data_IF_882239919337
#
_entry.id   IF_882239919337
#
_cell.length_a   1.000
_cell.length_b   1.000
_cell.length_c   1.000
_cell.angle_alpha   90.00
_cell.angle_beta   90.00
_cell.angle_gamma   90.00
#
_symmetry.space_group_name_H-M   'P 1'
#
loop_
_entity.id
_entity.type
_entity.pdbx_description
1 polymer ?
#
# COMPACT_ATOMS: atom_id res chain seq x y z
N UNK A 1 -12.02 -13.65 13.10
CA UNK A 1 -11.14 -12.55 12.68
C UNK A 1 -9.84 -13.39 12.08
N UNK A 2 -8.66 -14.13 13.13
CA UNK A 2 -7.80 -14.64 13.13
C UNK A 2 -7.86 -15.96 11.80
N UNK A 3 -8.72 -16.89 12.30
CA UNK A 3 -8.91 -18.15 10.75
C UNK A 3 -8.64 -17.86 9.60
N UNK A 4 -9.78 -16.57 9.03
CA UNK A 4 -9.43 -15.98 7.88
C UNK A 4 -7.84 -15.23 7.84
N UNK A 5 -7.39 -14.80 8.81
CA UNK A 5 -5.88 -14.25 8.52
C UNK A 5 -4.97 -15.48 8.59
N UNK A 6 -5.31 -16.65 8.81
CA UNK A 6 -4.23 -17.87 8.80
C UNK A 6 -4.41 -18.26 7.38
N UNK A 7 -5.76 -18.43 6.82
CA UNK A 7 -6.01 -19.16 5.50
C UNK A 7 -5.14 -18.26 4.59
N UNK A 8 -5.64 -16.60 4.86
CA UNK A 8 -4.92 -16.28 3.90
C UNK A 8 -3.45 -16.19 3.80
N UNK A 9 -2.93 -16.18 5.01
CA UNK A 9 -1.32 -16.40 5.16
C UNK A 9 -0.86 -17.65 4.60
N UNK A 10 -1.60 -18.43 4.86
CA UNK A 10 -1.21 -19.67 4.14
C UNK A 10 -1.38 -20.35 2.65
N UNK A 11 -2.21 -19.31 2.01
CA UNK A 11 -2.63 -19.40 0.68
C UNK A 11 -1.91 -18.74 -0.32
N UNK A 12 -1.52 -17.27 0.56
CA UNK A 12 -0.84 -16.56 -0.40
C UNK A 12 0.74 -16.66 -0.52
N UNK A 13 1.63 -16.33 -1.04
CA UNK A 13 3.50 -16.63 -0.89
C UNK A 13 3.57 -15.43 -0.02
N UNK A 14 4.75 -16.11 0.76
CA UNK A 14 5.38 -17.35 0.72
C UNK A 14 4.60 -18.29 1.83
N UNK A 15 3.40 -18.29 1.99
CA UNK A 15 2.90 -19.98 2.84
C UNK A 15 2.43 -20.88 2.06
N UNK A 16 1.69 -20.34 0.55
CA UNK A 16 1.94 -21.54 -0.31
C UNK A 16 2.80 -22.19 -0.61
N UNK A 17 3.94 -21.89 -0.97
CA UNK A 17 5.23 -22.17 -1.46
C UNK A 17 5.91 -22.76 -0.43
N UNK A 18 5.86 -22.22 1.08
CA UNK A 18 6.00 -23.62 2.13
C UNK A 18 5.34 -24.54 2.07
N UNK A 19 4.41 -24.31 1.81
CA UNK A 19 3.11 -25.96 2.20
C UNK A 19 3.74 -26.65 0.58
N UNK A 20 4.54 -26.35 -0.54
CA UNK A 20 4.70 -27.34 -1.38
C UNK A 20 6.14 -27.51 -1.44
N UNK A 21 6.90 -26.99 -0.50
CA UNK A 21 8.18 -27.68 -0.60
C UNK A 21 7.77 -28.83 1.04
N UNK A 22 6.92 -28.36 2.08
CA UNK A 22 6.87 -29.61 2.79
C UNK A 22 5.70 -30.58 2.07
N UNK A 23 5.00 -30.28 0.91
CA UNK A 23 4.20 -31.30 0.15
C UNK A 23 5.40 -32.43 -0.36
N UNK A 24 6.97 -32.04 -0.65
CA UNK A 24 7.79 -32.03 -1.73
C UNK A 24 8.63 -33.08 -0.84
N UNK A 25 8.84 -32.90 0.43
CA UNK A 25 9.51 -33.58 1.27
C UNK A 25 8.63 -35.12 1.83
N UNK A 26 7.36 -34.81 1.79
CA UNK A 26 6.41 -36.01 2.09
C UNK A 26 6.19 -37.06 1.31
N UNK A 27 6.03 -36.85 -0.02
CA UNK A 27 5.74 -37.38 -1.12
C UNK A 27 7.15 -37.74 -1.66
N UNK A 28 8.38 -37.60 -1.56
CA UNK A 28 9.35 -37.97 -2.05
C UNK A 28 9.95 -39.30 -2.13
N UNK A 29 9.37 -40.08 -0.99
CA UNK A 29 9.46 -41.23 -1.12
C UNK A 29 8.18 -42.18 -1.85
N UNK A 30 7.03 -41.89 -1.93
CA UNK A 30 5.63 -42.73 -2.67
C UNK A 30 5.14 -42.07 -3.63
N UNK A 31 5.15 -40.94 -4.09
CA UNK A 31 5.22 -39.91 -5.66
C UNK A 31 6.32 -39.12 -5.88
N UNK A 32 7.40 -39.64 -6.12
CA UNK A 32 8.85 -38.43 -6.38
C UNK A 32 8.84 -37.56 -7.65
N UNK A 33 8.03 -37.68 -8.60
CA UNK A 33 7.30 -37.10 -9.55
C UNK A 33 6.87 -35.68 -9.44
N UNK A 34 5.57 -36.40 -8.36
CA UNK A 34 5.21 -35.33 -7.64
C UNK A 34 5.60 -33.86 -6.76
N UNK A 35 6.37 -34.71 -5.68
CA UNK A 35 7.77 -34.07 -5.28
C UNK A 35 8.47 -33.23 -5.85
N UNK A 36 8.76 -33.49 -7.07
CA UNK A 36 9.71 -32.91 -7.95
C UNK A 36 9.06 -32.06 -8.50
N UNK A 37 7.78 -31.79 -9.21
CA UNK A 37 6.93 -30.67 -9.13
C UNK A 37 6.32 -29.63 -8.18
N UNK A 38 6.33 -30.31 -7.02
CA UNK A 38 6.36 -29.70 -5.64
C UNK A 38 7.34 -28.84 -5.33
N UNK A 39 8.30 -29.22 -5.15
CA UNK A 39 9.92 -29.05 -5.00
C UNK A 39 10.46 -27.27 -5.88
N UNK A 40 9.91 -28.06 -7.20
CA UNK A 40 10.24 -26.66 -8.21
C UNK A 40 9.49 -26.22 -8.13
N UNK A 41 8.09 -25.89 -7.57
CA UNK A 41 7.29 -25.09 -7.52
C UNK A 41 7.78 -23.68 -6.54
N UNK A 42 8.01 -24.93 -5.14
CA UNK A 42 7.67 -24.08 -3.75
C UNK A 42 9.56 -23.06 -3.55
N UNK A 43 10.45 -23.97 -4.48
CA UNK A 43 11.70 -23.61 -4.45
C UNK A 43 11.95 -21.90 -5.26
N UNK A 44 11.33 -22.33 -6.56
CA UNK A 44 11.28 -21.48 -7.51
C UNK A 44 10.69 -20.53 -7.52
N UNK A 45 9.25 -20.36 -6.79
CA UNK A 45 8.60 -19.62 -6.35
C UNK A 45 9.63 -18.39 -5.19
N UNK A 46 10.24 -19.14 -4.48
CA UNK A 46 10.89 -18.66 -2.93
C UNK A 46 12.26 -17.66 -3.66
N UNK A 47 12.62 -18.07 -4.45
CA UNK A 47 13.66 -17.80 -5.48
C UNK A 47 13.57 -16.69 -6.31
N UNK A 48 12.02 -16.35 -7.07
CA UNK A 48 11.88 -15.38 -7.83
C UNK A 48 11.52 -14.48 -7.16
N UNK A 49 10.69 -14.66 -5.84
CA UNK A 49 10.56 -13.41 -4.85
C UNK A 49 11.59 -12.92 -4.49
N UNK A 50 12.78 -13.07 -3.79
CA UNK A 50 14.04 -13.26 -3.74
C UNK A 50 14.64 -11.81 -4.81
N UNK A 51 13.93 -11.96 -6.02
CA UNK A 51 14.85 -11.41 -7.14
C UNK A 51 14.42 -9.59 -7.41
N UNK A 52 15.21 -9.10 -6.97
CA UNK A 52 14.94 -7.48 -7.18
C UNK A 52 14.28 -7.56 -8.59
N UNK A 53 14.85 -7.92 -10.07
CA UNK A 53 14.17 -8.03 -11.52
C UNK A 53 13.07 -8.40 -11.14
N UNK A 54 12.59 -9.17 -10.55
CA UNK A 54 11.21 -9.96 -10.43
C UNK A 54 10.34 -8.66 -10.03
N UNK A 55 10.58 -7.87 -8.53
CA UNK A 55 9.61 -7.03 -8.18
C UNK A 55 9.57 -6.34 -9.19
N UNK A 56 10.90 -5.32 -9.78
CA UNK A 56 10.79 -4.52 -10.63
C UNK A 56 10.06 -4.48 -12.01
N UNK A 57 10.05 -5.96 -12.61
CA UNK A 57 9.34 -6.24 -13.61
C UNK A 57 7.67 -6.15 -12.98
N UNK A 58 7.13 -6.88 -12.28
CA UNK A 58 5.73 -7.02 -11.48
C UNK A 58 5.65 -5.35 -11.08
N UNK A 59 6.07 -4.64 -10.59
CA UNK A 59 5.69 -3.38 -10.23
C UNK A 59 5.41 -2.79 -11.53
N UNK A 60 6.41 -2.65 -12.53
CA UNK A 60 6.33 -1.53 -13.89
C UNK A 60 4.78 -2.00 -14.48
N UNK A 61 4.28 -3.08 -14.24
CA UNK A 61 2.78 -3.96 -14.85
C UNK A 61 1.77 -3.66 -13.73
N UNK A 62 1.90 -3.44 -12.46
CA UNK A 62 1.09 -2.48 -11.70
C UNK A 62 0.90 -0.95 -11.43
N UNK A 63 2.46 -0.74 -11.37
CA UNK A 63 2.20 1.10 -11.08
C UNK A 63 1.60 1.84 -12.26
N UNK A 64 0.70 1.92 -12.97
CA UNK A 64 -0.05 2.38 -13.69
C UNK A 64 0.21 4.09 -14.06
N UNK A 65 0.21 4.68 -12.69
CA UNK A 65 -0.33 6.24 -12.75
C UNK A 65 1.32 6.61 -12.52
N UNK A 66 1.00 7.62 -12.97
CA UNK A 66 2.60 8.66 -13.50
C UNK A 66 3.02 9.27 -12.20
N UNK A 67 3.53 9.25 -11.53
CA UNK A 67 4.44 10.58 -10.71
C UNK A 67 3.83 12.17 -10.93
N UNK A 68 3.45 12.69 -9.62
CA UNK A 68 2.92 14.09 -10.34
C UNK A 68 4.31 15.10 -9.98
N UNK A 69 4.21 15.49 -11.37
CA UNK A 69 5.56 16.20 -11.70
C UNK A 69 5.79 17.76 -10.79
N UNK A 70 7.17 17.62 -10.37
CA UNK A 70 7.28 19.10 -9.72
C UNK A 70 7.10 20.09 -9.19
N UNK A 71 7.10 20.74 -10.94
CA UNK A 71 6.34 22.04 -11.62
C UNK A 71 4.88 22.06 -11.25
N UNK A 72 3.89 21.40 -11.30
CA UNK A 72 2.77 21.31 -10.94
C UNK A 72 2.19 21.20 -9.39
N UNK A 73 3.14 21.34 -8.48
CA UNK A 73 2.83 21.42 -7.42
C UNK A 73 2.77 22.05 -6.66
N UNK A 74 2.60 23.81 -7.04
CA UNK A 74 2.68 25.12 -7.09
C UNK A 74 1.32 25.40 -7.30
N UNK A 75 0.67 24.68 -8.27
CA UNK A 75 -0.85 25.26 -9.20
C UNK A 75 -1.91 24.12 -9.01
N UNK A 76 -1.60 23.25 -8.22
CA UNK A 76 -2.21 22.03 -7.77
C UNK A 76 -3.30 22.71 -7.17
N UNK A 77 -3.58 23.29 -6.32
CA UNK A 77 -5.13 24.09 -6.14
C UNK A 77 -6.08 24.04 -7.19
N UNK A 78 -5.68 24.56 -8.61
CA UNK A 78 -6.29 25.04 -9.33
C UNK A 78 -6.89 23.53 -9.92
N UNK A 79 -6.48 22.47 -9.70
CA UNK A 79 -7.09 21.13 -10.48
C UNK A 79 -7.65 20.49 -9.26
N UNK A 80 -7.67 21.06 -8.07
CA UNK A 80 -8.25 19.79 -6.48
C UNK A 80 -8.46 21.03 -5.61
N UNK A 81 -9.03 20.50 -4.96
CA UNK A 81 -9.77 20.82 -3.44
C UNK A 81 -9.30 20.60 -2.29
N UNK A 82 -8.60 18.89 -2.13
CA UNK A 82 -8.04 18.72 -0.79
C UNK A 82 -6.91 17.55 -1.29
N UNK A 83 -5.67 17.37 -0.17
CA UNK A 83 -5.30 16.37 -0.43
C UNK A 83 -5.51 15.07 1.08
N UNK A 84 -5.59 13.81 0.27
CA UNK A 84 -6.46 12.70 0.93
C UNK A 84 -4.84 11.54 0.80
N UNK A 85 -4.60 11.72 2.43
CA UNK A 85 -3.65 10.40 2.53
C UNK A 85 -3.98 9.37 3.38
N UNK A 86 -3.62 8.75 2.38
CA UNK A 86 -4.16 6.84 2.87
C UNK A 86 -3.80 6.21 4.08
N UNK A 87 -3.57 5.45 5.47
CA UNK A 87 -3.10 4.95 6.09
C UNK A 87 -2.70 3.52 5.32
N UNK A 88 -1.51 3.28 6.45
CA UNK A 88 -0.23 2.13 6.39
C UNK A 88 0.13 1.09 6.85
N UNK A 89 -0.88 1.34 7.61
CA UNK A 89 -0.53 0.18 9.57
C UNK A 89 -0.14 1.39 10.13
N UNK A 90 0.67 0.63 11.53
CA UNK A 90 1.18 1.38 12.54
C UNK A 90 2.30 0.45 12.91
N UNK A 91 3.68 1.30 13.31
CA UNK A 91 4.33 0.03 14.77
C UNK A 91 3.59 0.02 15.75
N UNK A 92 3.61 -0.90 17.02
CA UNK A 92 3.06 -0.53 18.22
C UNK A 92 4.11 -0.45 19.32
N UNK A 93 3.53 0.32 20.12
CA UNK A 93 4.68 0.79 21.82
C UNK A 93 5.57 0.84 21.37
N UNK A 94 5.81 1.65 20.47
CA UNK A 94 7.59 2.02 20.47
C UNK A 94 8.17 2.55 21.58
N UNK A 95 9.52 1.88 21.84
CA UNK A 95 10.37 2.45 23.27
C UNK A 95 10.26 4.03 23.15
N UNK A 96 11.32 4.28 22.20
CA UNK A 96 11.98 5.76 21.87
C UNK A 96 10.55 6.39 22.11
N UNK A 97 9.85 6.12 21.54
CA UNK A 97 8.42 7.58 21.29
C UNK A 97 7.34 7.28 22.24
N UNK A 98 7.83 6.18 23.20
CA UNK A 98 6.70 5.73 24.25
C UNK A 98 5.31 5.58 23.95
N UNK A 99 4.54 5.55 22.38
CA UNK A 99 3.97 5.62 22.02
C UNK A 99 3.50 4.97 20.60
N UNK A 100 2.34 4.48 20.20
CA UNK A 100 2.25 3.89 18.60
C UNK A 100 2.80 5.06 17.57
N UNK A 101 3.58 4.26 16.37
CA UNK A 101 4.30 5.04 15.49
C UNK A 101 3.63 5.16 14.09
N UNK A 102 3.29 5.80 13.20
CA UNK A 102 3.28 5.81 11.80
C UNK A 102 4.27 4.87 11.27
N UNK A 103 4.06 3.64 10.54
CA UNK A 103 4.89 2.45 9.44
C UNK A 103 5.89 3.50 8.73
N UNK A 104 7.05 3.20 8.43
CA UNK A 104 8.18 3.92 7.44
C UNK A 104 7.23 4.27 5.92
N UNK A 105 6.40 3.38 5.42
CA UNK A 105 6.07 3.50 4.56
C UNK A 105 4.26 4.78 4.63
N UNK A 106 4.21 4.61 6.11
CA UNK A 106 3.36 5.92 5.97
C UNK A 106 4.01 7.20 6.28
N UNK A 107 4.90 7.15 7.02
CA UNK A 107 5.70 8.49 6.89
C UNK A 107 6.73 8.75 5.41
N UNK A 108 6.51 7.94 4.30
CA UNK A 108 7.19 8.90 3.26
C UNK A 108 5.45 9.14 2.25
N UNK A 109 4.81 8.51 2.82
CA UNK A 109 3.54 9.16 2.05
C UNK A 109 2.79 10.29 2.94
N UNK A 110 3.37 10.46 4.09
CA UNK A 110 3.51 12.10 4.95
C UNK A 110 3.94 13.37 4.69
N UNK A 111 5.30 12.60 4.16
CA UNK A 111 7.03 13.23 3.60
C UNK A 111 6.18 14.25 2.22
N UNK A 112 5.70 13.04 1.87
CA UNK A 112 5.15 13.58 0.05
C UNK A 112 3.99 14.15 0.41
N UNK A 113 3.03 14.42 1.10
CA UNK A 113 1.49 15.15 1.57
C UNK A 113 2.02 16.41 2.01
N UNK A 114 3.15 16.56 2.69
CA UNK A 114 3.46 18.06 3.62
C UNK A 114 3.89 18.74 2.16
N UNK A 115 4.94 18.11 1.76
CA UNK A 115 5.43 18.63 0.58
C UNK A 115 4.27 19.18 -0.82
N UNK A 116 3.44 18.30 -0.76
CA UNK A 116 2.39 19.21 -1.93
C UNK A 116 1.53 19.94 -1.10
N UNK A 117 0.99 19.91 0.40
CA UNK A 117 0.22 20.31 0.67
C UNK A 117 0.93 21.94 1.27
N UNK A 118 2.45 22.32 1.49
CA UNK A 118 2.93 23.52 1.80
C UNK A 118 3.11 23.91 0.26
N UNK A 119 3.41 23.10 -0.52
CA UNK A 119 3.96 24.24 -2.19
C UNK A 119 2.00 24.72 -2.68
N UNK A 120 1.27 23.58 -2.73
CA UNK A 120 -0.39 23.96 -3.10
C UNK A 120 -1.08 24.91 -2.63
N UNK A 121 -1.00 24.93 -0.68
CA UNK A 121 -2.02 25.32 -0.29
C UNK A 121 -3.36 24.78 0.19
N UNK A 122 -3.39 23.50 -0.21
CA UNK A 122 -4.34 22.32 -0.20
C UNK A 122 -4.40 21.92 1.43
N UNK A 123 -5.68 21.80 1.60
CA UNK A 123 -6.18 21.63 3.04
C UNK A 123 -5.70 19.47 3.37
N UNK A 124 -5.09 18.87 4.41
CA UNK A 124 -5.09 16.91 4.42
C UNK A 124 -6.44 16.78 4.54
N UNK A 125 -6.66 15.93 4.26
CA UNK A 125 -7.67 14.71 5.05
C UNK A 125 -6.64 13.47 5.34
N UNK A 126 -6.53 13.07 6.55
CA UNK A 126 -5.97 11.46 6.81
C UNK A 126 -7.23 10.95 6.79
N UNK A 127 -6.62 9.23 6.05
CA UNK A 127 -7.85 8.21 6.48
C UNK A 127 -7.28 6.45 6.70
N UNK A 128 -7.79 6.44 7.43
CA UNK A 128 -7.35 4.70 7.56
C UNK A 128 -7.96 4.84 9.43
N UNK A 129 -8.37 3.35 9.86
CA UNK A 129 -9.30 3.07 11.51
C UNK A 129 -8.17 2.58 11.91
N UNK A 130 -8.71 1.57 12.63
CA UNK A 130 -8.10 0.56 13.78
C UNK A 130 -7.13 -0.31 13.50
N UNK A 131 -5.79 -0.75 13.87
CA UNK A 131 -5.37 -1.71 13.40
C UNK A 131 -5.83 -2.78 14.33
N UNK A 132 -6.38 -3.98 14.17
CA UNK A 132 -6.74 -5.09 14.97
C UNK A 132 -7.63 -4.68 16.12
N UNK A 133 -8.62 -3.53 15.93
CA UNK A 133 -9.55 -2.69 16.33
C UNK A 133 -9.11 -2.40 18.03
N UNK A 134 -8.41 -1.60 18.20
CA UNK A 134 -6.95 -1.16 18.87
C UNK A 134 -7.06 0.28 18.96
N UNK A 135 -7.42 1.57 19.62
CA UNK A 135 -6.63 2.64 19.66
C UNK A 135 -5.21 2.97 19.69
N UNK A 136 -4.46 3.98 18.86
CA UNK A 136 -4.98 4.97 18.01
C UNK A 136 -5.37 4.82 16.65
N UNK A 137 -6.17 5.51 15.66
CA UNK A 137 -6.51 5.22 14.16
C UNK A 137 -5.05 5.47 13.23
N UNK A 138 -5.00 4.56 12.76
CA UNK A 138 -3.80 5.29 11.30
C UNK A 138 -4.42 6.61 10.82
N UNK A 139 -5.22 7.08 10.81
CA UNK A 139 -5.59 8.75 10.54
C UNK A 139 -5.29 9.90 11.92
N UNK A 140 -5.23 9.51 13.14
CA UNK A 140 -4.98 10.28 14.03
C UNK A 140 -3.37 10.00 14.66
N UNK A 141 -2.73 8.93 13.95
CA UNK A 141 -1.94 8.74 14.00
C UNK A 141 -0.71 9.72 12.78
N UNK A 142 -0.85 9.93 11.67
CA UNK A 142 -0.93 10.15 10.53
C UNK A 142 -0.77 11.71 10.89
N UNK A 143 -2.12 12.02 11.77
CA UNK A 143 -2.00 13.46 11.67
C UNK A 143 -1.92 14.41 12.66
N UNK A 144 -1.14 13.65 13.72
CA UNK A 144 -0.18 13.70 14.59
C UNK A 144 1.42 13.96 14.22
N UNK A 145 1.66 13.10 13.44
CA UNK A 145 2.90 13.07 13.17
C UNK A 145 3.24 13.80 12.10
N UNK A 146 2.29 14.31 10.73
CA UNK A 146 1.57 15.67 10.17
C UNK A 146 2.43 16.52 10.93
N UNK A 147 1.51 17.21 12.24
CA UNK A 147 1.62 18.04 12.56
C UNK A 147 3.14 18.54 13.62
N UNK A 148 3.61 17.43 13.94
CA UNK A 148 4.81 17.34 15.04
C UNK A 148 6.27 17.42 14.63
N UNK A 149 6.13 16.30 12.78
CA UNK A 149 7.33 16.35 12.40
C UNK A 149 7.22 17.20 11.26
N UNK A 150 6.07 17.59 10.87
CA UNK A 150 6.37 18.59 9.50
C UNK A 150 5.58 19.82 9.25
N UNK A 151 4.94 20.35 10.43
CA UNK A 151 4.52 21.33 10.90
C UNK A 151 3.20 21.40 9.54
N UNK A 152 2.53 20.61 9.50
CA UNK A 152 1.22 20.38 8.84
C UNK A 152 -0.10 19.85 9.55
N UNK A 153 -0.99 20.78 9.67
CA UNK A 153 -1.89 20.60 10.37
C UNK A 153 -3.00 19.69 9.26
N UNK A 154 -3.44 18.77 9.77
CA UNK A 154 -4.64 18.11 8.92
C UNK A 154 -6.06 19.01 9.44
N UNK A 155 -6.61 19.21 8.49
CA UNK A 155 -8.17 19.48 9.01
C UNK A 155 -9.15 18.36 9.06
N UNK A 156 -9.32 17.43 8.05
CA UNK A 156 -10.16 16.44 8.58
C UNK A 156 -9.56 15.54 9.04
N UNK A 157 -9.95 13.87 9.60
CA UNK A 157 -9.71 12.60 10.08
C UNK A 157 -10.48 11.64 9.83
N UNK A 158 -10.59 10.54 9.01
CA UNK A 158 -11.21 9.84 9.04
C UNK A 158 -11.00 8.62 9.37
N UNK A 159 -11.49 7.79 10.71
CA UNK A 159 -11.00 6.68 11.27
C UNK A 159 -11.61 5.64 11.69
N UNK A 160 -12.45 5.30 10.77
CA UNK A 160 -13.48 4.56 11.31
C UNK A 160 -13.22 2.80 9.84
N UNK A 161 -12.35 3.75 8.65
CA UNK A 161 -12.17 2.48 7.76
C UNK A 161 -11.35 1.69 7.96
N UNK A 162 -11.85 0.08 7.36
CA UNK A 162 -10.94 -1.40 7.44
C UNK A 162 -10.41 -1.50 6.34
N UNK A 163 -10.73 -1.03 5.07
CA UNK A 163 -10.33 -1.51 3.32
C UNK A 163 -10.30 -0.23 2.98
N UNK A 164 -9.74 -0.02 1.99
CA UNK A 164 -9.15 0.90 0.61
C UNK A 164 -10.82 1.69 0.38
N UNK A 165 -11.63 0.80 0.48
CA UNK A 165 -13.09 1.25 -0.24
C UNK A 165 -13.53 1.99 0.78
N UNK A 166 -13.73 1.43 1.89
CA UNK A 166 -14.13 2.21 3.01
C UNK A 166 -13.36 3.75 3.41
N UNK A 167 -11.87 3.11 3.15
CA UNK A 167 -11.15 4.70 3.06
C UNK A 167 -11.88 6.12 2.07
N UNK A 168 -12.22 5.55 0.98
CA UNK A 168 -13.02 6.45 -0.07
C UNK A 168 -13.98 7.16 0.34
N UNK A 169 -15.10 6.14 0.70
CA UNK A 169 -16.26 6.09 1.10
C UNK A 169 -16.32 7.17 1.92
N UNK A 170 -15.92 6.80 3.35
CA UNK A 170 -15.65 7.42 4.32
C UNK A 170 -15.06 8.95 4.14
N UNK A 171 -14.34 9.03 3.84
CA UNK A 171 -13.67 10.28 3.24
C UNK A 171 -14.39 10.99 2.12
N UNK A 172 -15.33 10.33 1.37
CA UNK A 172 -16.83 11.11 0.67
C UNK A 172 -17.82 11.63 1.33
N UNK A 173 -18.24 11.08 2.67
CA UNK A 173 -19.34 11.31 3.70
C UNK A 173 -18.62 12.80 4.43
N UNK A 174 -17.45 12.84 4.58
CA UNK A 174 -16.62 13.91 4.80
C UNK A 174 -16.62 15.14 4.20
N UNK A 175 -16.06 15.20 3.10
CA UNK A 175 -16.02 15.77 1.93
C UNK A 175 -16.50 16.28 1.06
N UNK A 176 -17.76 15.83 0.40
CA UNK A 176 -18.72 15.86 -0.65
C UNK A 176 -19.63 16.88 -0.30
N UNK A 177 -19.92 16.52 1.18
CA UNK A 177 -21.01 17.58 1.56
C UNK A 177 -20.46 18.97 1.95
N UNK A 178 -19.22 19.12 2.06
CA UNK A 178 -18.30 20.47 1.94
C UNK A 178 -18.04 21.07 0.28
N UNK A 179 -18.59 20.69 0.01
CA UNK A 179 -18.43 21.11 -2.00
C UNK A 179 -16.87 20.73 -2.47
N UNK A 180 -16.35 19.66 -1.87
CA UNK A 180 -14.80 19.22 -1.99
C UNK A 180 -14.47 18.37 -3.34
N UNK A 181 -15.22 18.21 -4.13
CA UNK A 181 -15.13 17.03 -4.94
C UNK A 181 -13.66 16.53 -6.02
N UNK A 182 -12.89 17.47 -6.20
CA UNK A 182 -11.35 16.82 -6.56
C UNK A 182 -10.18 16.94 -5.49
N UNK A 183 -9.73 15.78 -5.25
CA UNK A 183 -9.15 14.87 -4.35
C UNK A 183 -7.65 15.19 -5.08
N UNK A 184 -6.52 14.85 -4.16
CA UNK A 184 -5.17 14.84 -4.47
C UNK A 184 -5.11 13.46 -3.84
N UNK A 185 -4.89 12.35 -4.45
CA UNK A 185 -4.42 10.98 -3.70
C UNK A 185 -3.75 10.44 -3.17
N UNK A 186 -2.77 9.92 -1.76
CA UNK A 186 -1.39 10.19 -1.82
C UNK A 186 -1.55 9.07 -1.61
N UNK A 187 -0.89 8.05 -1.81
CA UNK A 187 -0.23 6.33 -1.92
C UNK A 187 1.46 5.83 -2.34
N UNK A 188 1.60 4.76 -1.68
CA UNK A 188 2.30 3.78 -2.72
C UNK A 188 2.10 3.85 -4.11
N UNK A 189 3.22 4.17 -5.34
CA UNK A 189 2.33 3.29 -6.43
C UNK A 189 1.68 2.03 -7.05
N UNK A 190 2.48 1.15 -6.55
CA UNK A 190 2.03 -0.22 -6.28
C UNK A 190 0.43 -0.13 -5.74
N UNK A 191 0.13 0.35 -4.67
CA UNK A 191 -1.32 0.52 -4.47
C UNK A 191 -2.23 1.82 -4.98
N UNK A 192 -1.61 2.83 -5.84
CA UNK A 192 -2.60 3.51 -5.96
C UNK A 192 -3.58 3.10 -7.15
N UNK A 193 -3.15 2.20 -8.14
CA UNK A 193 -4.58 2.22 -9.39
C UNK A 193 -5.37 1.80 -8.48
N UNK A 194 -5.76 1.04 -7.29
CA UNK A 194 -6.58 0.47 -6.38
C UNK A 194 -7.40 1.81 -5.59
N UNK A 195 -6.75 2.62 -5.40
CA UNK A 195 -6.48 4.20 -4.63
C UNK A 195 -7.60 4.92 -5.51
N UNK A 196 -7.03 5.43 -6.90
CA UNK A 196 -7.86 5.73 -7.76
C UNK A 196 -9.12 5.18 -8.04
N UNK A 197 -9.32 3.99 -8.27
CA UNK A 197 -10.69 3.33 -8.48
C UNK A 197 -11.23 3.55 -7.23
N UNK A 198 -11.46 3.38 -6.62
CA UNK A 198 -12.12 3.36 -4.95
C UNK A 198 -12.50 4.77 -5.10
N UNK A 199 -11.97 5.97 -5.03
CA UNK A 199 -12.10 7.08 -4.79
C UNK A 199 -13.22 7.87 -5.86
N UNK A 200 -12.10 7.28 -6.93
CA UNK A 200 -13.28 7.51 -7.98
C UNK A 200 -14.90 6.78 -7.93
N UNK A 201 -14.85 5.70 -7.59
CA UNK A 201 -16.63 5.15 -7.33
C UNK A 201 -17.03 5.41 -6.56
N UNK A 202 -16.54 6.48 -5.12
CA UNK A 202 -17.02 7.22 -4.04
C UNK A 202 -17.23 8.35 -4.83
N UNK A 203 -16.80 8.55 -5.75
CA UNK A 203 -17.69 10.26 -6.83
C UNK A 203 -16.53 11.21 -6.74
N UNK A 204 -15.36 11.32 -6.31
CA UNK A 204 -14.45 12.11 -6.53
C UNK A 204 -14.04 11.95 -7.72
N UNK A 205 -13.31 13.32 -8.22
CA UNK A 205 -12.21 13.41 -9.21
C UNK A 205 -10.73 13.30 -8.81
N UNK A 206 -9.84 12.17 -9.10
CA UNK A 206 -8.99 12.10 -8.39
C UNK A 206 -7.52 12.04 -9.33
N UNK A 207 -6.76 13.36 -8.57
CA UNK A 207 -5.41 13.58 -9.25
C UNK A 207 -4.19 12.52 -8.61
N UNK A 208 -4.02 11.64 -8.70
CA UNK A 208 -2.80 10.85 -8.27
C UNK A 208 -1.35 11.63 -7.80
N UNK A 209 -1.47 11.07 -6.39
CA UNK A 209 -0.11 11.15 -5.98
C UNK A 209 0.71 10.43 -5.57
N UNK A 210 1.31 9.45 -6.60
CA UNK A 210 1.80 8.49 -6.26
C UNK A 210 3.74 8.36 -5.65
N UNK A 211 3.84 7.36 -4.55
CA UNK A 211 5.26 7.89 -3.79
C UNK A 211 5.93 5.99 -4.36
N UNK A 212 7.16 6.48 -3.88
CA UNK A 212 8.26 4.81 -3.65
C UNK A 212 7.56 4.14 -5.22
N UNK A 213 7.93 4.47 -5.93
CA UNK A 213 7.77 3.30 -7.36
C UNK A 213 8.86 1.97 -7.03
N UNK A 214 8.37 0.82 -7.30
CA UNK A 214 9.35 -0.16 -7.67
C UNK A 214 9.77 -0.76 -8.72
N UNK A 215 8.72 -0.26 -9.83
CA UNK A 215 9.39 -0.62 -11.00
C UNK A 215 9.97 0.52 -11.95
N UNK A 216 11.03 1.38 -11.27
CA UNK A 216 12.11 2.18 -11.65
C UNK A 216 13.05 1.25 -12.15
N UNK A 217 14.68 1.62 -12.71
CA UNK A 217 15.54 0.98 -12.74
C UNK A 217 15.94 0.24 -11.24
N UNK A 218 16.61 -0.96 -10.97
CA UNK A 218 16.63 -1.25 -9.54
C UNK A 218 18.16 -0.83 -9.10
N UNK A 219 18.70 -0.58 -9.90
CA UNK A 219 20.36 -0.02 -9.85
C UNK A 219 20.99 -1.08 -8.59
N UNK A 220 20.66 -2.58 -8.77
CA UNK A 220 21.56 -3.49 -8.16
C UNK A 220 22.48 -3.89 -8.85
N UNK A 221 23.35 -4.64 -8.12
CA UNK A 221 24.96 -5.53 -8.52
C UNK A 221 24.03 -6.43 -9.37
N UNK A 222 25.06 -6.91 -10.53
CA UNK A 222 24.42 -8.32 -11.48
C UNK A 222 22.61 -7.71 -12.02
N UNK A 223 22.17 -6.88 -12.10
CA UNK A 223 21.23 -6.29 -12.76
C UNK A 223 19.86 -6.61 -11.66
N UNK A 224 19.79 -6.97 -10.54
CA UNK A 224 19.10 -7.48 -9.59
C UNK A 224 18.27 -9.22 -9.68
N UNK A 225 19.75 -9.63 -10.38
CA UNK A 225 19.97 -11.06 -10.16
C UNK A 225 20.11 -12.02 -9.04
N UNK A 226 20.31 -11.11 -7.88
CA UNK A 226 20.69 -11.72 -6.39
C UNK A 226 19.77 -11.90 -5.77
N UNK A 227 19.26 -12.85 -4.93
CA UNK A 227 18.33 -12.47 -3.66
C UNK A 227 18.30 -11.86 -2.31
N UNK A 228 17.75 -10.97 -2.41
CA UNK A 228 17.39 -9.99 -1.17
C UNK A 228 16.08 -10.38 -0.74
N UNK A 229 16.14 -10.01 0.52
CA UNK A 229 15.17 -10.58 1.97
C UNK A 229 14.19 -9.18 1.23
N UNK A 230 14.65 -7.93 1.10
CA UNK A 230 13.82 -6.62 0.67
C UNK A 230 12.84 -7.18 0.16
N UNK A 231 13.45 -7.97 -1.27
CA UNK A 231 12.18 -8.45 -2.32
C UNK A 231 11.63 -9.12 -2.19
N UNK A 232 11.61 -9.84 -1.36
CA UNK A 232 10.69 -11.13 -0.76
C UNK A 232 9.59 -10.06 -0.10
N UNK A 233 10.14 -8.84 0.64
CA UNK A 233 8.68 -8.32 0.94
C UNK A 233 7.83 -7.49 -0.01
N UNK A 234 8.49 -6.54 -0.97
CA UNK A 234 8.38 -6.15 -2.27
C UNK A 234 7.18 -7.03 -3.07
N UNK A 235 7.84 -8.56 -3.40
CA UNK A 235 6.85 -9.28 -4.06
C UNK A 235 5.52 -9.85 -3.29
N UNK A 236 5.94 -9.48 -2.00
CA UNK A 236 4.34 -10.02 -1.37
C UNK A 236 3.53 -8.63 -1.28
N UNK A 237 3.91 -7.42 -1.40
CA UNK A 237 3.00 -6.39 -1.76
C UNK A 237 2.45 -6.49 -3.05
N UNK A 238 3.02 -6.54 -3.38
CA UNK A 238 2.55 -6.39 -5.45
C UNK A 238 1.99 -7.56 -5.81
N UNK A 239 1.83 -8.91 -5.40
CA UNK A 239 0.79 -9.69 -5.09
C UNK A 239 0.01 -9.52 -4.36
N UNK A 240 -0.04 -9.15 -3.04
CA UNK A 240 -1.41 -8.51 -2.66
C UNK A 240 -2.20 -6.90 -3.27
N UNK A 241 -1.46 -6.56 -3.88
CA UNK A 241 -2.25 -5.83 -4.53
C UNK A 241 -2.47 -6.14 -6.01
N UNK A 242 -1.64 -7.29 -6.39
CA UNK A 242 -2.29 -7.79 -7.65
C UNK A 242 -3.66 -8.40 -7.65
N UNK A 243 -3.96 -9.41 -6.48
CA UNK A 243 -5.12 -9.82 -6.01
C UNK A 243 -5.87 -9.11 -5.65
N UNK A 244 -5.64 -7.58 -5.04
CA UNK A 244 -6.69 -6.93 -4.75
C UNK A 244 -7.35 -6.70 -5.46
N UNK A 245 -6.99 -5.72 -7.41
CA UNK A 245 -7.17 -5.57 -8.17
C UNK A 245 -8.41 -6.11 -8.63
N UNK A 246 -8.70 -7.12 -8.97
CA UNK A 246 -9.00 -8.35 -9.52
C UNK A 246 -10.09 -8.47 -8.44
N UNK A 247 -10.07 -8.59 -7.17
CA UNK A 247 -11.16 -8.91 -5.76
C UNK A 247 -12.08 -7.31 -5.72
N UNK A 248 -11.19 -6.31 -5.93
CA UNK A 248 -12.44 -5.60 -5.60
C UNK A 248 -13.24 -5.05 -6.76
N UNK A 249 -12.90 -5.26 -8.23
CA UNK A 249 -13.81 -4.59 -9.31
C UNK A 249 -14.94 -6.28 -9.23
N UNK A 250 -14.63 -7.51 -8.61
CA UNK A 250 -15.65 -8.37 -8.10
C UNK A 250 -16.80 -8.15 -6.99
N UNK A 251 -15.77 -7.64 -6.05
CA UNK A 251 -16.88 -7.58 -4.78
C UNK A 251 -17.52 -6.63 -3.96
N UNK A 252 -16.95 -5.10 -4.85
CA UNK A 252 -17.27 -3.84 -4.50
C UNK A 252 -17.29 -3.14 -5.85
N UNK A 253 -18.80 -2.66 -5.72
CA UNK A 253 -19.64 -2.10 -6.50
C UNK A 253 -20.22 -0.87 -6.36
#
# INVERSE_FOLDING_TARGET
MPFRYLIKQLLLPPGILLLLLLAAWWLRRSRPRLAGVCFALGFGGLWLMSLPVVVQWGAKALERESPLAREEWATLAQRADAIVVLGSGRERGDLAWGEDQPTGVGLERQRYAARLAKASGLPILTTGGLHYGTPPTEAKLMADSLRDDFGVMVRWQEGESRTTWENAKFSADILLPQGIKRVVVVTQAWHMPRSVWSFEQAGFEVVPAPVGFLGTDNARPFGGWLPEFKSIWQSGQLLNEAVGQVGYSLFYR
#
